data_IF_130331108815
#
_entry.id   IF_130331108815
#
_cell.length_a   1.000
_cell.length_b   1.000
_cell.length_c   1.000
_cell.angle_alpha   90.00
_cell.angle_beta   90.00
_cell.angle_gamma   90.00
#
_symmetry.space_group_name_H-M   'P 1'
#
loop_
_entity.id
_entity.type
_entity.pdbx_description
1 polymer ?
#
# COMPACT_ATOMS: atom_id res chain seq x y z
N UNK A 1 22.78 18.35 24.34
CA UNK A 1 21.70 16.97 23.97
C UNK A 1 20.83 17.83 22.97
N UNK A 2 20.28 17.78 21.78
CA UNK A 2 19.84 18.30 20.65
C UNK A 2 18.73 17.64 20.59
N UNK A 3 17.92 18.13 21.02
CA UNK A 3 16.43 17.00 20.53
C UNK A 3 15.94 17.44 19.20
N UNK A 4 15.78 16.58 18.55
CA UNK A 4 15.73 16.77 16.61
C UNK A 4 13.94 16.28 16.88
N UNK A 5 13.02 17.32 16.87
CA UNK A 5 11.48 17.69 16.59
C UNK A 5 11.61 17.22 15.16
N UNK A 6 11.02 15.98 15.16
CA UNK A 6 10.41 15.53 13.89
C UNK A 6 9.12 16.18 13.42
N UNK A 7 9.72 17.12 12.35
CA UNK A 7 8.10 18.19 11.76
C UNK A 7 7.30 16.71 11.26
N UNK A 8 6.42 16.90 11.48
CA UNK A 8 4.96 16.01 11.19
C UNK A 8 4.03 16.96 9.82
N UNK A 9 4.25 16.71 8.44
CA UNK A 9 3.91 17.52 7.55
C UNK A 9 2.33 16.76 6.84
N UNK A 10 1.47 17.57 7.32
CA UNK A 10 0.18 17.26 6.57
C UNK A 10 -0.10 17.67 5.31
N UNK A 11 -0.23 17.16 4.14
CA UNK A 11 -0.31 17.75 2.60
C UNK A 11 -2.05 17.79 2.35
N UNK A 12 -1.97 18.81 1.59
CA UNK A 12 -3.03 18.08 0.53
C UNK A 12 -3.40 18.01 -0.65
N UNK A 13 -3.89 17.23 -1.55
CA UNK A 13 -3.50 16.13 -2.87
C UNK A 13 -4.69 17.53 -3.76
N UNK A 14 -4.22 17.93 -4.22
CA UNK A 14 -4.57 18.78 -5.98
C UNK A 14 -3.91 19.48 -6.58
N UNK A 15 -4.37 20.37 -8.02
CA UNK A 15 -3.54 21.47 -8.18
C UNK A 15 -3.10 22.97 -8.22
N UNK A 16 -3.48 23.23 -7.13
CA UNK A 16 -2.86 24.05 -6.25
C UNK A 16 -2.02 24.00 -5.28
N UNK A 17 -0.74 23.84 -5.58
CA UNK A 17 0.46 24.01 -4.37
C UNK A 17 0.86 25.37 -3.98
N UNK A 18 -0.32 24.91 -2.93
CA UNK A 18 -0.21 26.22 -1.80
C UNK A 18 0.49 25.31 -0.76
N UNK A 19 1.45 25.42 -1.18
CA UNK A 19 3.33 25.23 -0.20
C UNK A 19 3.03 25.94 1.15
N UNK A 20 2.81 24.69 1.79
CA UNK A 20 2.92 25.47 3.03
C UNK A 20 4.64 25.61 3.41
N UNK A 21 4.73 27.12 3.53
CA UNK A 21 6.36 27.35 3.67
C UNK A 21 6.28 27.07 5.11
N UNK A 22 7.65 26.74 4.70
CA UNK A 22 8.77 26.23 6.89
C UNK A 22 8.04 27.84 7.81
N UNK A 23 7.92 28.49 7.47
CA UNK A 23 7.61 29.67 8.29
C UNK A 23 6.24 29.57 8.70
N UNK A 24 5.39 28.96 8.43
CA UNK A 24 3.84 28.87 8.89
C UNK A 24 3.75 27.68 9.42
N UNK A 25 4.63 26.59 9.62
CA UNK A 25 4.82 25.25 10.32
C UNK A 25 4.97 25.68 11.36
N UNK A 26 6.20 26.54 11.75
CA UNK A 26 6.48 26.50 13.55
C UNK A 26 5.64 27.69 13.97
N UNK A 27 4.69 28.15 13.01
CA UNK A 27 3.57 29.06 14.35
C UNK A 27 2.49 27.99 14.55
N UNK A 28 2.41 27.08 13.56
CA UNK A 28 0.69 26.23 14.14
C UNK A 28 1.10 25.14 14.81
N UNK A 29 2.28 24.78 14.94
CA UNK A 29 2.62 23.17 15.77
C UNK A 29 1.41 22.32 16.76
N UNK A 30 0.68 22.57 17.14
CA UNK A 30 -0.41 22.10 17.66
C UNK A 30 -1.85 22.83 18.00
N UNK A 31 -2.32 23.85 17.46
CA UNK A 31 -3.71 23.92 17.23
C UNK A 31 -4.11 23.71 15.92
N UNK A 32 -3.21 24.09 14.77
CA UNK A 32 -3.18 23.52 13.66
C UNK A 32 -3.38 22.11 13.33
N UNK A 33 -2.55 21.40 13.74
CA UNK A 33 -2.70 19.60 13.48
C UNK A 33 -3.70 19.06 14.19
N UNK A 34 -4.43 19.84 15.44
CA UNK A 34 -5.73 19.60 15.66
C UNK A 34 -7.02 19.94 14.98
N UNK A 35 -6.76 21.30 14.63
CA UNK A 35 -8.08 21.90 13.47
C UNK A 35 -7.87 20.57 12.39
N UNK A 36 -6.68 20.10 11.80
CA UNK A 36 -6.63 19.74 10.59
C UNK A 36 -6.41 18.22 10.64
N UNK A 37 -6.76 17.39 12.23
CA UNK A 37 -6.76 16.10 12.44
C UNK A 37 -8.67 16.28 12.41
N UNK A 38 -9.35 17.23 12.76
CA UNK A 38 -10.62 17.15 13.18
C UNK A 38 -11.32 17.27 11.82
N UNK A 39 -10.80 18.30 10.71
CA UNK A 39 -11.13 18.47 9.68
C UNK A 39 -11.23 16.99 8.87
N UNK A 40 -10.10 16.74 9.26
CA UNK A 40 -9.89 14.66 8.66
C UNK A 40 -10.92 14.22 8.86
N UNK A 41 -11.08 14.15 10.88
CA UNK A 41 -11.64 12.93 11.07
C UNK A 41 -13.84 13.55 10.75
N UNK A 42 -13.83 14.36 10.55
CA UNK A 42 -14.96 14.62 10.06
C UNK A 42 -15.55 14.62 8.80
N UNK A 43 -14.79 14.49 7.33
CA UNK A 43 -14.73 14.02 6.87
C UNK A 43 -14.59 12.50 6.19
N UNK A 44 -14.07 11.77 6.71
CA UNK A 44 -14.34 10.53 7.16
C UNK A 44 -14.59 9.33 7.95
N UNK A 45 -15.30 10.55 9.26
CA UNK A 45 -16.36 9.73 9.76
C UNK A 45 -17.21 8.90 9.74
N UNK A 46 -17.85 9.02 8.27
CA UNK A 46 -19.19 8.63 8.37
C UNK A 46 -18.38 7.20 6.88
N UNK A 47 -17.06 7.20 6.49
CA UNK A 47 -16.60 5.76 5.81
C UNK A 47 -16.11 4.40 7.17
N UNK A 48 -16.73 4.93 8.20
CA UNK A 48 -16.44 3.73 9.40
C UNK A 48 -17.69 3.72 10.61
N UNK A 49 -18.52 2.45 10.55
CA UNK A 49 -19.55 1.94 11.06
C UNK A 49 -19.11 2.25 12.95
N UNK A 50 -20.11 1.95 13.79
CA UNK A 50 -20.09 2.74 14.99
C UNK A 50 -19.24 2.03 15.70
N UNK A 51 -19.10 0.91 15.86
CA UNK A 51 -17.45 0.18 16.39
C UNK A 51 -16.25 0.24 16.33
N UNK A 52 -16.60 0.31 15.46
CA UNK A 52 -14.94 1.24 14.89
C UNK A 52 -14.65 2.61 14.54
N UNK A 53 -15.18 3.55 15.09
CA UNK A 53 -15.03 4.71 15.07
C UNK A 53 -14.22 4.95 15.74
N UNK A 54 -14.12 4.80 17.25
CA UNK A 54 -13.10 5.22 18.29
C UNK A 54 -11.85 4.65 18.28
N UNK A 55 -11.43 3.36 17.01
CA UNK A 55 -10.29 2.63 17.04
C UNK A 55 -9.66 3.62 15.61
N UNK A 56 -10.53 3.81 14.83
CA UNK A 56 -10.25 4.82 13.37
C UNK A 56 -9.48 5.82 13.80
N UNK A 57 -10.62 6.67 14.76
CA UNK A 57 -9.94 8.14 15.15
C UNK A 57 -8.70 8.22 15.90
N UNK A 58 -8.82 7.20 16.50
CA UNK A 58 -6.84 6.69 17.45
C UNK A 58 -5.73 6.57 16.27
N UNK A 59 -6.43 5.81 15.31
CA UNK A 59 -5.15 5.43 14.30
C UNK A 59 -4.96 6.45 13.59
N UNK A 60 -6.00 7.56 12.74
CA UNK A 60 -5.79 8.80 12.93
C UNK A 60 -5.07 9.86 13.25
N UNK A 61 -5.08 9.57 14.34
CA UNK A 61 -3.98 10.35 15.84
C UNK A 61 -2.84 9.49 16.07
N UNK A 62 -2.20 8.64 15.59
CA UNK A 62 -1.13 7.27 15.70
C UNK A 62 -0.54 7.93 14.52
N UNK A 63 -1.38 7.91 13.04
CA UNK A 63 -0.54 7.97 11.94
C UNK A 63 0.06 9.45 12.16
N UNK A 64 -0.72 10.95 12.99
CA UNK A 64 -0.06 11.82 12.72
C UNK A 64 0.86 11.96 13.76
N UNK A 65 1.26 11.39 14.88
CA UNK A 65 1.85 11.62 15.80
C UNK A 65 2.85 10.30 16.03
N UNK A 66 2.61 9.63 15.32
CA UNK A 66 3.85 8.62 15.47
C UNK A 66 5.20 8.97 14.92
N UNK A 67 6.03 8.56 15.94
CA UNK A 67 7.92 8.69 15.68
C UNK A 67 8.26 7.75 14.18
N UNK A 68 7.63 6.70 14.66
CA UNK A 68 8.24 5.32 13.56
C UNK A 68 6.88 5.18 12.38
N UNK A 69 7.95 4.74 11.56
CA UNK A 69 7.54 4.39 10.58
C UNK A 69 6.55 3.31 10.72
N UNK A 70 7.36 2.19 11.54
CA UNK A 70 6.52 1.25 11.99
C UNK A 70 5.03 1.33 12.56
N UNK A 71 5.00 1.94 13.37
CA UNK A 71 4.01 2.23 14.28
C UNK A 71 2.80 3.41 13.33
N UNK A 72 3.11 4.18 12.39
CA UNK A 72 1.92 4.26 11.04
C UNK A 72 1.77 3.64 10.52
N UNK A 73 2.74 2.08 9.90
CA UNK A 73 2.07 1.47 9.34
C UNK A 73 0.53 0.42 9.92
N UNK A 74 1.13 0.40 11.04
CA UNK A 74 0.39 -0.40 12.02
C UNK A 74 -0.91 0.58 12.12
N UNK A 75 -1.14 1.52 12.53
CA UNK A 75 -2.13 2.43 11.99
C UNK A 75 -2.55 2.78 10.69
N UNK A 76 -1.49 2.84 10.05
CA UNK A 76 -2.91 2.76 8.76
C UNK A 76 -3.51 1.59 8.28
N UNK A 77 -2.88 0.21 8.92
CA UNK A 77 -3.69 -1.26 8.26
C UNK A 77 -4.68 -1.02 9.37
N UNK A 78 -4.66 -0.49 10.76
CA UNK A 78 -5.97 -0.51 11.24
C UNK A 78 -7.31 0.02 10.88
N UNK A 79 -6.75 1.62 9.96
CA UNK A 79 -7.37 1.95 9.46
C UNK A 79 -8.13 1.32 8.08
N UNK A 80 -7.27 0.57 7.44
CA UNK A 80 -7.91 -0.34 6.24
C UNK A 80 -8.80 -1.66 6.98
N UNK A 81 -8.63 -1.80 7.88
CA UNK A 81 -9.25 -2.77 8.60
C UNK A 81 -11.28 -2.54 9.31
N UNK A 82 -10.76 -1.37 9.30
CA UNK A 82 -11.96 -0.55 10.59
C UNK A 82 -12.81 0.30 8.70
N UNK A 83 -12.37 0.61 8.01
CA UNK A 83 -12.98 0.89 6.77
C UNK A 83 -13.76 0.23 6.35
N UNK A 84 -15.14 0.81 5.86
CA UNK A 84 -16.11 -0.07 5.18
C UNK A 84 -15.37 -0.33 3.74
N UNK A 85 -15.86 -0.93 3.10
CA UNK A 85 -14.91 -1.96 1.60
C UNK A 85 -14.88 -1.18 0.65
N UNK A 86 -16.51 0.08 0.46
CA UNK A 86 -16.48 0.89 -0.49
C UNK A 86 -16.04 2.27 -0.24
N UNK A 87 -15.11 2.15 0.77
CA UNK A 87 -14.20 3.50 0.95
C UNK A 87 -12.58 3.23 0.73
N UNK A 88 -12.22 2.02 0.79
CA UNK A 88 -11.44 1.64 1.19
C UNK A 88 -10.13 2.24 0.17
N UNK A 89 -10.37 2.14 -1.35
CA UNK A 89 -10.27 2.94 -2.08
C UNK A 89 -9.69 4.21 -2.35
N UNK A 90 -10.00 5.00 -1.14
CA UNK A 90 -9.70 6.26 -0.41
C UNK A 90 -8.60 6.61 0.65
N UNK A 91 -8.23 4.96 1.29
CA UNK A 91 -6.60 5.32 1.73
C UNK A 91 -6.29 4.43 0.90
N UNK A 92 -4.57 5.01 0.87
CA UNK A 92 -3.72 4.54 -0.36
C UNK A 92 -2.47 4.93 0.50
N UNK A 93 -1.33 3.57 0.25
CA UNK A 93 -0.05 4.32 0.51
C UNK A 93 0.66 4.07 -0.58
N UNK A 94 1.69 4.80 -0.31
CA UNK A 94 2.57 5.66 -1.89
C UNK A 94 4.10 5.33 -1.73
N UNK A 95 4.72 4.67 -2.11
CA UNK A 95 6.08 4.82 -2.93
C UNK A 95 6.74 5.28 -3.93
N UNK A 96 7.92 6.31 -4.00
CA UNK A 96 8.30 7.00 -5.28
C UNK A 96 9.78 6.98 -4.98
N UNK A 97 10.19 6.83 -6.27
CA UNK A 97 11.84 7.00 -6.49
C UNK A 97 12.24 8.17 -5.44
N UNK A 98 12.85 7.71 -4.59
CA UNK A 98 14.03 8.96 -3.76
C UNK A 98 13.29 9.41 -2.12
N UNK A 99 11.59 9.49 -2.46
CA UNK A 99 10.53 9.56 -1.32
C UNK A 99 10.72 8.28 -0.29
N UNK A 100 10.54 8.67 1.02
CA UNK A 100 10.30 7.40 1.64
C UNK A 100 7.94 7.21 1.80
N UNK A 101 8.07 6.38 2.44
CA UNK A 101 6.64 6.02 2.24
C UNK A 101 5.58 7.09 2.33
N UNK A 102 4.57 7.19 2.15
CA UNK A 102 3.46 8.38 2.19
C UNK A 102 2.02 7.52 2.44
N UNK A 103 1.08 7.55 3.48
CA UNK A 103 0.20 7.24 3.38
C UNK A 103 -1.12 8.65 3.01
N UNK A 104 -1.92 8.01 2.46
CA UNK A 104 -3.21 9.25 2.13
C UNK A 104 -4.62 8.42 2.20
N UNK A 105 -5.08 9.79 3.16
CA UNK A 105 -6.90 9.18 3.43
C UNK A 105 -7.34 10.22 2.61
N UNK A 106 -8.58 10.46 2.04
CA UNK A 106 -8.97 10.98 0.83
C UNK A 106 -7.76 12.32 0.47
N UNK A 107 -7.76 13.32 0.75
CA UNK A 107 -7.34 14.64 0.06
C UNK A 107 -5.56 14.83 1.16
N UNK A 108 -5.85 13.97 2.24
CA UNK A 108 -4.93 14.44 3.41
C UNK A 108 -3.39 13.16 3.31
N UNK A 109 -2.64 13.56 3.38
CA UNK A 109 -1.29 13.25 2.79
C UNK A 109 -0.06 12.30 4.32
N UNK A 110 0.21 12.05 4.76
CA UNK A 110 0.76 11.45 5.98
C UNK A 110 1.98 10.85 5.59
N UNK A 111 3.83 11.79 5.49
CA UNK A 111 5.07 10.97 5.21
C UNK A 111 5.33 10.00 6.53
N UNK A 112 5.88 9.33 6.18
CA UNK A 112 6.13 8.35 7.00
C UNK A 112 7.83 8.81 7.67
N UNK A 113 8.22 8.88 8.57
CA UNK A 113 9.55 9.14 9.52
C UNK A 113 10.72 8.47 8.43
N UNK A 114 12.04 9.32 8.50
CA UNK A 114 13.10 9.18 8.17
C UNK A 114 13.97 7.81 8.43
N UNK A 115 13.30 7.27 9.39
CA UNK A 115 13.57 5.61 10.00
C UNK A 115 13.49 4.64 9.06
N UNK A 116 12.38 4.89 7.73
CA UNK A 116 12.00 3.96 7.34
C UNK A 116 13.00 3.35 6.53
N UNK A 117 13.93 3.46 6.20
CA UNK A 117 15.10 2.44 5.82
C UNK A 117 15.73 1.91 6.74
N UNK A 118 15.59 1.85 7.78
CA UNK A 118 16.70 1.60 9.28
C UNK A 118 15.69 0.52 9.60
N UNK A 119 14.55 -0.03 9.30
CA UNK A 119 13.38 -0.73 9.75
C UNK A 119 13.88 -1.70 9.39
N UNK A 120 13.39 -2.66 10.42
CA UNK A 120 13.15 -4.23 10.38
C UNK A 120 11.91 -4.91 9.73
N UNK A 121 11.93 -5.70 8.70
CA UNK A 121 10.06 -6.40 8.60
C UNK A 121 9.10 -6.50 9.28
N UNK A 122 8.00 -5.87 9.01
CA UNK A 122 6.76 -6.16 9.95
C UNK A 122 6.44 -7.67 9.42
N UNK A 123 6.23 -8.04 10.77
CA UNK A 123 5.72 -9.40 10.54
C UNK A 123 4.04 -9.17 10.66
N UNK A 124 3.67 -9.07 9.89
CA UNK A 124 1.48 -8.87 9.40
C UNK A 124 1.07 -10.53 9.27
N UNK A 125 0.22 -10.32 10.31
CA UNK A 125 -1.21 -10.87 9.28
C UNK A 125 -1.41 -11.34 7.90
N UNK A 126 -1.88 -12.43 7.56
CA UNK A 126 -2.62 -12.55 5.78
C UNK A 126 -3.27 -11.57 5.59
N UNK A 127 -4.29 -11.06 6.43
CA UNK A 127 -4.81 -9.94 6.19
C UNK A 127 -4.78 -8.89 6.44
N UNK A 128 -3.84 -8.07 6.85
CA UNK A 128 -3.59 -7.01 7.12
C UNK A 128 -2.25 -6.58 5.62
N UNK A 129 -1.71 -7.85 5.78
CA UNK A 129 -1.08 -7.59 4.30
C UNK A 129 -1.86 -7.51 3.30
N UNK A 130 -2.99 -8.51 3.22
CA UNK A 130 -4.10 -8.54 1.69
C UNK A 130 -3.93 -6.61 1.42
N UNK A 131 -4.59 -5.94 2.81
CA UNK A 131 -5.33 -5.04 2.65
C UNK A 131 -3.82 -3.67 2.32
N UNK A 132 -2.71 -3.81 3.01
CA UNK A 132 -2.38 -2.97 2.85
C UNK A 132 -1.25 -3.29 1.18
N UNK A 133 -0.99 -4.34 0.58
CA UNK A 133 -0.90 -4.76 -0.84
C UNK A 133 -1.93 -3.93 -1.81
N UNK A 134 -3.21 -4.43 -1.33
CA UNK A 134 -3.96 -3.42 -2.54
C UNK A 134 -4.38 -2.03 -1.76
N UNK A 135 -4.30 -1.37 -1.06
CA UNK A 135 -3.70 0.09 -1.14
C UNK A 135 -2.27 0.92 -1.29
N UNK A 136 -1.60 -0.56 -1.70
CA UNK A 136 -0.08 -0.07 -2.66
C UNK A 136 0.10 0.63 -3.80
N UNK A 137 0.57 1.89 -3.99
CA UNK A 137 0.94 2.32 -5.28
C UNK A 137 2.23 2.50 -5.41
N UNK A 138 2.90 2.05 -6.34
CA UNK A 138 4.13 2.91 -6.74
C UNK A 138 4.06 3.74 -7.74
N UNK A 139 4.80 4.97 -7.82
CA UNK A 139 4.60 6.16 -8.58
C UNK A 139 3.11 6.51 -9.44
N UNK A 140 2.39 6.24 -8.16
CA UNK A 140 0.45 6.53 -7.83
C UNK A 140 -0.27 5.55 -9.16
N UNK A 141 0.44 4.32 -9.47
CA UNK A 141 0.69 3.58 -9.64
C UNK A 141 -0.28 2.18 -9.09
N UNK A 142 -1.24 1.65 -8.89
CA UNK A 142 -2.08 -0.03 -7.94
C UNK A 142 -0.52 -0.96 -8.54
N UNK A 143 -0.01 -1.53 -7.35
CA UNK A 143 1.11 -2.42 -7.36
C UNK A 143 0.53 -3.68 -8.47
N UNK A 144 -0.50 -4.00 -8.16
CA UNK A 144 -0.93 -5.09 -8.33
C UNK A 144 -1.83 -5.12 -9.90
N UNK A 145 -2.12 -4.07 -10.41
CA UNK A 145 -2.54 -3.93 -11.88
C UNK A 145 -1.44 -3.39 -12.36
N UNK A 146 -0.28 -3.08 -12.04
CA UNK A 146 1.28 -2.86 -12.42
C UNK A 146 1.78 -4.35 -13.19
N UNK A 147 1.61 -4.81 -12.06
CA UNK A 147 2.12 -6.48 -12.29
C UNK A 147 1.53 -7.21 -13.17
N UNK A 148 0.00 -7.21 -13.06
CA UNK A 148 -0.57 -7.75 -14.29
C UNK A 148 -0.28 -7.40 -15.22
N UNK A 149 -0.15 -5.86 -15.93
CA UNK A 149 -0.19 -5.26 -17.07
C UNK A 149 1.33 -5.52 -17.67
N UNK A 150 2.55 -6.01 -16.48
CA UNK A 150 3.98 -6.60 -17.03
C UNK A 150 3.71 -7.97 -17.86
N UNK A 151 2.87 -8.77 -16.86
CA UNK A 151 3.01 -10.12 -17.33
C UNK A 151 1.81 -9.90 -18.56
N UNK A 152 1.28 -9.68 -18.82
CA UNK A 152 0.21 -8.97 -20.26
C UNK A 152 1.56 -8.97 -21.23
N UNK A 153 2.00 -7.75 -21.41
CA UNK A 153 3.26 -7.43 -22.25
C UNK A 153 4.13 -8.21 -22.44
N UNK A 154 4.46 -8.96 -21.02
CA UNK A 154 5.50 -10.55 -21.27
C UNK A 154 4.73 -11.59 -22.59
N UNK A 155 3.61 -11.94 -21.91
CA UNK A 155 3.47 -13.04 -22.86
C UNK A 155 2.79 -12.88 -24.25
N UNK A 156 2.09 -11.43 -24.49
CA UNK A 156 1.95 -10.79 -26.19
C UNK A 156 3.37 -10.36 -26.54
N UNK A 157 4.61 -9.97 -26.05
CA UNK A 157 6.00 -10.53 -26.70
C UNK A 157 6.65 -11.26 -26.42
N UNK A 158 5.96 -12.57 -26.46
CA UNK A 158 6.41 -14.22 -26.55
C UNK A 158 6.02 -14.76 -27.24
N UNK A 159 4.53 -14.27 -28.06
CA UNK A 159 3.83 -14.56 -28.66
C UNK A 159 4.30 -13.73 -30.04
N UNK A 160 4.40 -12.66 -30.37
CA UNK A 160 4.81 -12.22 -31.10
C UNK A 160 6.02 -12.65 -31.70
N UNK A 161 7.15 -12.90 -30.83
CA UNK A 161 8.13 -13.43 -31.02
C UNK A 161 8.17 -15.05 -31.20
N UNK A 162 7.17 -15.54 -31.10
CA UNK A 162 6.60 -17.11 -31.55
C UNK A 162 7.08 -17.98 -30.83
N UNK A 163 7.59 -17.78 -29.17
CA UNK A 163 8.83 -17.92 -28.19
C UNK A 163 8.14 -18.78 -27.39
N UNK A 164 8.29 -20.27 -27.10
CA UNK A 164 7.97 -20.95 -25.94
C UNK A 164 8.43 -20.21 -24.74
N UNK A 165 7.56 -19.56 -23.75
CA UNK A 165 7.64 -19.24 -22.33
C UNK A 165 7.41 -20.63 -21.72
N UNK A 166 8.92 -20.56 -20.72
CA UNK A 166 8.84 -21.83 -19.43
C UNK A 166 8.25 -20.65 -18.19
N UNK A 167 7.68 -21.80 -17.33
CA UNK A 167 7.36 -20.45 -16.13
C UNK A 167 8.23 -20.07 -15.41
N UNK A 168 10.09 -20.41 -15.73
CA UNK A 168 10.91 -19.80 -15.55
C UNK A 168 11.16 -18.55 -15.74
N UNK A 169 11.13 -18.25 -17.39
CA UNK A 169 11.08 -17.06 -17.80
C UNK A 169 10.38 -15.88 -17.40
N UNK A 170 9.14 -16.27 -16.65
CA UNK A 170 7.81 -15.54 -16.12
C UNK A 170 8.36 -14.51 -14.82
N UNK A 171 9.36 -16.06 -13.81
CA UNK A 171 9.86 -15.17 -12.80
C UNK A 171 10.70 -14.48 -12.81
N UNK A 172 11.89 -14.43 -13.97
CA UNK A 172 13.23 -13.92 -14.20
C UNK A 172 12.29 -12.65 -14.42
N UNK A 173 11.59 -12.39 -15.83
CA UNK A 173 11.12 -11.21 -15.81
C UNK A 173 11.16 -10.55 -14.80
N UNK A 174 10.08 -10.86 -14.00
CA UNK A 174 9.51 -10.01 -13.04
C UNK A 174 10.49 -9.57 -11.54
N UNK A 175 11.23 -10.73 -11.62
CA UNK A 175 12.29 -10.48 -10.84
C UNK A 175 13.01 -9.56 -11.04
N UNK A 176 13.36 -9.54 -12.06
CA UNK A 176 14.28 -8.34 -12.81
C UNK A 176 13.60 -6.97 -12.62
N UNK A 177 12.17 -6.85 -13.29
CA UNK A 177 11.76 -5.61 -12.51
C UNK A 177 11.45 -4.79 -11.61
N UNK A 178 11.69 -5.95 -10.33
CA UNK A 178 11.49 -5.23 -9.08
C UNK A 178 12.84 -5.32 -8.92
N UNK A 179 13.81 -5.73 -9.17
CA UNK A 179 15.40 -5.66 -8.81
C UNK A 179 15.72 -4.06 -9.88
N UNK A 180 14.80 -3.23 -10.97
CA UNK A 180 14.96 -2.43 -11.17
C UNK A 180 14.38 -0.98 -10.90
N UNK A 181 13.66 -1.56 -10.00
CA UNK A 181 12.44 -0.79 -9.48
C UNK A 181 13.07 -1.09 -7.37
N UNK A 182 14.28 -0.21 -7.10
CA UNK A 182 15.09 -0.42 -5.72
C UNK A 182 13.58 -0.12 -4.45
N UNK A 183 13.08 1.14 -5.12
CA UNK A 183 11.89 1.89 -4.01
C UNK A 183 10.94 0.62 -3.96
N UNK A 184 9.85 0.10 -4.92
CA UNK A 184 8.81 -1.06 -4.75
C UNK A 184 9.38 -1.97 -3.75
N UNK A 185 10.70 -2.73 -4.22
CA UNK A 185 11.49 -3.95 -3.50
C UNK A 185 11.80 -3.17 -2.19
N UNK A 186 12.09 -2.82 -1.43
CA UNK A 186 12.18 -1.69 -0.27
C UNK A 186 10.76 -1.91 0.33
N UNK A 187 10.20 -1.39 -0.35
CA UNK A 187 8.63 -1.04 0.18
C UNK A 187 7.71 -2.58 0.35
N UNK A 188 8.10 -3.45 -0.13
CA UNK A 188 7.73 -4.65 -0.06
C UNK A 188 8.74 -5.60 0.78
N UNK A 189 9.54 -5.24 0.65
CA UNK A 189 10.64 -5.98 1.94
C UNK A 189 9.87 -5.15 3.79
N UNK A 190 10.24 -4.24 3.27
CA UNK A 190 9.32 -3.00 4.54
C UNK A 190 8.05 -3.99 5.22
N UNK A 191 7.33 -4.43 4.91
CA UNK A 191 5.78 -4.86 4.87
C UNK A 191 5.90 -6.69 5.25
N UNK A 192 7.37 -7.11 4.99
CA UNK A 192 7.51 -8.14 5.76
C UNK A 192 7.46 -9.52 4.80
N UNK A 193 7.45 -9.20 3.26
CA UNK A 193 6.86 -9.87 2.37
C UNK A 193 8.19 -10.85 2.44
N UNK A 194 9.38 -10.52 2.71
CA UNK A 194 10.79 -11.27 2.32
C UNK A 194 10.78 -12.72 3.78
N UNK A 195 10.24 -12.03 4.84
CA UNK A 195 10.04 -12.77 6.11
C UNK A 195 9.24 -14.44 5.53
N UNK A 196 8.60 -14.71 4.74
CA UNK A 196 7.81 -15.79 4.76
C UNK A 196 8.14 -16.58 3.52
N UNK A 197 9.15 -16.60 3.49
CA UNK A 197 9.99 -17.38 2.22
C UNK A 197 9.87 -18.90 2.48
N UNK A 198 8.94 -19.39 1.32
CA UNK A 198 9.04 -20.95 1.44
C UNK A 198 7.48 -21.48 2.32
N UNK A 199 6.91 -20.55 3.17
CA UNK A 199 5.27 -20.68 4.08
C UNK A 199 4.39 -20.80 2.90
N UNK A 200 4.17 -21.75 2.50
CA UNK A 200 3.01 -22.14 1.80
C UNK A 200 2.00 -22.09 2.45
N UNK A 201 1.45 -21.85 3.68
CA UNK A 201 0.69 -22.18 4.56
C UNK A 201 0.67 -20.29 4.47
N UNK A 202 0.89 -19.58 4.83
CA UNK A 202 1.04 -18.20 4.49
C UNK A 202 0.76 -17.77 3.18
N UNK A 203 1.90 -18.32 2.19
CA UNK A 203 1.14 -17.95 1.24
C UNK A 203 -0.34 -18.07 0.69
N UNK A 204 -1.00 -19.50 0.67
CA UNK A 204 -2.32 -19.79 0.50
C UNK A 204 -3.41 -18.71 0.81
N UNK A 205 -2.76 -18.38 2.60
CA UNK A 205 -3.99 -17.48 3.15
C UNK A 205 -3.73 -16.15 2.44
N UNK A 206 -2.58 -15.20 2.25
CA UNK A 206 -2.49 -13.94 1.63
C UNK A 206 -3.37 -14.09 0.52
N UNK A 207 -2.98 -15.08 -0.39
CA UNK A 207 -3.86 -15.62 -1.81
C UNK A 207 -5.42 -14.93 -1.21
N UNK A 208 -5.77 -15.88 -0.78
CA UNK A 208 -7.01 -16.03 -0.20
C UNK A 208 -7.57 -14.75 0.80
N UNK A 209 -7.19 -14.06 1.28
CA UNK A 209 -7.45 -12.87 2.06
C UNK A 209 -7.54 -11.92 0.86
N UNK A 210 -6.81 -11.42 -0.27
CA UNK A 210 -6.51 -10.70 -1.33
C UNK A 210 -7.60 -11.10 -2.03
N UNK A 211 -7.92 -11.79 -2.71
CA UNK A 211 -9.24 -12.54 -2.94
C UNK A 211 -10.73 -11.79 -2.76
N UNK A 212 -10.39 -12.01 -1.43
CA UNK A 212 -12.00 -11.73 -0.54
C UNK A 212 -11.91 -9.90 -0.24
N UNK A 213 -11.10 -9.80 -0.31
CA UNK A 213 -10.61 -8.38 -0.12
C UNK A 213 -10.65 -7.29 -1.71
N UNK A 214 -10.37 -8.28 -2.83
CA UNK A 214 -10.72 -7.78 -4.30
C UNK A 214 -12.58 -7.39 -4.43
N UNK A 215 -13.06 -8.52 -4.70
CA UNK A 215 -14.31 -8.40 -4.71
C UNK A 215 -15.17 -7.63 -4.55
N UNK A 216 -15.09 -6.70 -3.40
CA UNK A 216 -16.35 -5.41 -3.22
C UNK A 216 -15.73 -4.47 -4.08
N UNK A 217 -14.55 -4.09 -4.63
CA UNK A 217 -13.86 -3.37 -5.29
C UNK A 217 -14.74 -3.83 -6.70
N UNK A 218 -14.88 -4.68 -7.13
CA UNK A 218 -15.74 -5.19 -8.39
C UNK A 218 -17.02 -4.59 -8.29
N UNK A 219 -17.47 -4.70 -7.42
CA UNK A 219 -19.27 -4.60 -7.00
C UNK A 219 -19.74 -2.77 -7.01
N UNK A 220 -18.80 -1.73 -7.20
CA UNK A 220 -18.73 -0.64 -7.06
C UNK A 220 -19.98 -0.03 -8.32
N UNK A 221 -20.93 1.00 -7.65
CA UNK A 221 -21.90 1.41 -8.52
C UNK A 221 -21.25 2.07 -9.99
N UNK A 222 -21.50 1.80 -10.80
CA UNK A 222 -20.45 2.04 -12.28
C UNK A 222 -20.10 0.81 -12.53
N UNK A 223 -19.77 -0.50 -12.23
CA UNK A 223 -19.53 -1.55 -12.70
C UNK A 223 -20.41 -2.58 -13.29
N UNK A 224 -21.71 -2.05 -13.96
CA UNK A 224 -22.69 -2.80 -13.84
C UNK A 224 -23.01 -3.80 -15.33
N UNK A 225 -21.79 -3.95 -16.19
CA UNK A 225 -21.62 -4.99 -16.89
C UNK A 225 -20.69 -6.35 -16.49
N UNK A 226 -19.79 -6.22 -15.49
CA UNK A 226 -18.97 -6.88 -15.65
C UNK A 226 -20.21 -8.38 -14.60
N UNK A 227 -19.72 -9.65 -15.18
CA UNK A 227 -20.35 -11.00 -14.97
C UNK A 227 -19.80 -11.34 -13.74
N UNK A 228 -20.50 -12.05 -12.77
CA UNK A 228 -19.95 -12.93 -11.64
C UNK A 228 -18.73 -13.47 -11.78
N UNK A 229 -18.61 -14.12 -13.47
CA UNK A 229 -17.38 -14.85 -13.35
C UNK A 229 -16.38 -14.04 -13.62
N UNK A 230 -16.65 -12.86 -14.31
CA UNK A 230 -15.37 -11.88 -14.46
C UNK A 230 -14.86 -11.63 -13.03
N UNK A 231 -15.74 -11.19 -11.85
CA UNK A 231 -15.53 -10.80 -10.78
C UNK A 231 -14.50 -11.65 -10.41
N UNK A 232 -15.10 -13.46 -10.18
CA UNK A 232 -14.24 -14.13 -9.68
C UNK A 232 -12.68 -14.48 -10.60
N UNK A 233 -13.02 -14.23 -11.77
CA UNK A 233 -11.38 -14.56 -12.16
C UNK A 233 -10.63 -12.97 -12.00
N UNK A 234 -10.82 -12.25 -11.87
CA UNK A 234 -10.32 -10.47 -11.54
C UNK A 234 -9.92 -10.82 -9.73
N UNK A 235 -10.76 -11.56 -9.21
CA UNK A 235 -10.46 -11.73 -7.83
C UNK A 235 -9.29 -12.73 -7.57
N UNK A 236 -9.48 -13.85 -8.20
CA UNK A 236 -8.58 -15.16 -8.59
C UNK A 236 -7.04 -14.71 -8.61
N UNK A 237 -6.68 -13.62 -10.00
CA UNK A 237 -5.99 -12.69 -10.67
C UNK A 237 -5.37 -12.73 -9.52
N UNK A 238 -5.80 -11.30 -8.60
CA UNK A 238 -5.05 -10.51 -7.61
C UNK A 238 -4.43 -11.30 -6.57
N UNK A 239 -5.01 -12.42 -6.05
CA UNK A 239 -5.05 -13.25 -5.06
C UNK A 239 -3.77 -14.34 -5.55
N UNK A 240 -3.63 -14.08 -6.72
CA UNK A 240 -2.33 -15.15 -7.53
C UNK A 240 -0.79 -13.90 -7.75
N UNK A 241 -1.33 -12.77 -7.79
CA UNK A 241 -0.19 -11.95 -7.85
C UNK A 241 0.44 -11.91 -6.56
N UNK A 242 -0.62 -11.49 -5.55
CA UNK A 242 0.16 -11.31 -4.27
C UNK A 242 0.55 -12.55 -3.68
N UNK A 243 0.58 -13.44 -4.16
CA UNK A 243 1.04 -14.99 -3.93
C UNK A 243 2.57 -14.93 -4.26
N UNK A 244 2.25 -14.42 -5.98
CA UNK A 244 3.62 -14.10 -6.67
C UNK A 244 5.10 -13.42 -6.18
N UNK A 245 4.52 -12.10 -5.65
CA UNK A 245 4.96 -11.27 -4.76
C UNK A 245 5.88 -11.56 -3.64
N UNK A 246 4.86 -12.87 -2.70
CA UNK A 246 5.59 -13.33 -1.66
C UNK A 246 6.96 -14.39 -2.10
N UNK A 247 7.02 -14.88 -3.43
CA UNK A 247 7.88 -15.73 -3.77
C UNK A 247 9.06 -14.56 -4.36
N UNK A 248 8.83 -13.74 -5.14
CA UNK A 248 9.32 -12.70 -5.79
C UNK A 248 10.51 -11.82 -5.44
N UNK A 249 9.94 -11.21 -4.22
CA UNK A 249 10.86 -10.25 -3.22
C UNK A 249 12.12 -11.15 -2.62
N UNK A 250 11.61 -12.15 -1.94
CA UNK A 250 12.98 -12.84 -1.57
C UNK A 250 13.93 -13.19 -2.58
N UNK A 251 13.41 -13.44 -3.78
CA UNK A 251 14.47 -13.96 -4.93
C UNK A 251 15.35 -12.31 -5.21
N UNK A 252 14.58 -11.65 -5.35
CA UNK A 252 15.27 -9.96 -6.16
C UNK A 252 16.15 -9.95 -4.62
N UNK A 253 15.79 -10.14 -3.78
CA UNK A 253 16.84 -9.85 -2.91
C UNK A 253 18.35 -10.85 -2.86
N UNK A 254 18.08 -12.16 -2.64
CA UNK A 254 19.16 -12.98 -3.09
C UNK A 254 20.35 -12.36 -4.43
N UNK A 255 19.47 -11.56 -5.51
CA UNK A 255 20.30 -11.50 -6.18
C UNK A 255 21.20 -10.20 -6.29
N UNK A 256 20.52 -9.56 -5.64
CA UNK A 256 21.82 -8.49 -5.39
C UNK A 256 22.84 -8.22 -4.19
N UNK A 257 23.00 -9.43 -4.00
CA UNK A 257 24.05 -10.14 -2.40
C UNK A 257 25.34 -10.42 -3.45
#
# INVERSE_FOLDING_TARGET
MSISLSTTHIGLAGAHSRSLNDDIIDTCTQPGLKFALRSLWESIKDWYYGTNKSVAMNAVHTLATAETTRDRFEAFATLLRCVEPQHRHRLQWHIDNGHGPRFQIGDYLFLAPRDWTSQLPMLLQADDMAHLILSFRHENAPVLETLDDQRKAFREEAIRDKKTVEPDDYYRAHTQYLKATPSLLSALTLIGMNAYRGDLLFAYDLRYQVERAWMPRMTEPGMTDMTDDDIEDGAAKAGSMAQDLLDLVPRALEEIR
#
